data_IF_674754835052
#
_entry.id   IF_674754835052
#
_cell.length_a   1.000
_cell.length_b   1.000
_cell.length_c   1.000
_cell.angle_alpha   90.00
_cell.angle_beta   90.00
_cell.angle_gamma   90.00
#
_symmetry.space_group_name_H-M   'P 1'
#
loop_
_entity.id
_entity.type
_entity.pdbx_description
1 polymer ?
#
# COMPACT_ATOMS: atom_id res chain seq x y z
N UNK A 1 17.94 1.24 -22.95
CA UNK A 1 16.56 2.24 -22.59
C UNK A 1 15.44 0.73 -22.39
N UNK A 2 15.10 -0.07 -21.14
CA UNK A 2 14.02 -0.66 -21.26
C UNK A 2 12.94 0.21 -20.68
N UNK A 3 11.96 0.27 -21.68
CA UNK A 3 10.50 0.75 -21.21
C UNK A 3 9.95 -0.05 -20.66
N UNK A 4 9.77 0.00 -18.91
CA UNK A 4 9.10 -0.52 -17.83
C UNK A 4 7.34 -0.41 -18.61
N UNK A 5 6.59 -1.14 -18.89
CA UNK A 5 5.12 -1.18 -18.52
C UNK A 5 4.15 -1.20 -17.20
N UNK A 6 3.88 -0.19 -16.87
CA UNK A 6 2.82 -0.29 -16.25
C UNK A 6 1.54 -0.57 -16.29
N UNK A 7 1.14 -1.80 -16.58
CA UNK A 7 -0.41 -2.54 -15.93
C UNK A 7 -1.26 -1.52 -14.95
N UNK A 8 -1.92 -0.79 -15.53
CA UNK A 8 -3.05 -0.52 -14.60
C UNK A 8 -4.21 -1.58 -14.51
N UNK A 9 -4.01 -2.62 -13.48
CA UNK A 9 -5.55 -3.32 -13.71
C UNK A 9 -6.67 -2.33 -12.93
N UNK A 10 -7.58 -1.77 -13.85
CA UNK A 10 -8.88 -1.61 -13.47
C UNK A 10 -9.75 -2.76 -13.60
N UNK A 11 -9.82 -3.15 -12.03
CA UNK A 11 -11.28 -4.36 -12.39
C UNK A 11 -12.81 -3.51 -12.31
N UNK A 12 -13.38 -3.79 -13.33
CA UNK A 12 -14.86 -3.40 -13.15
C UNK A 12 -16.31 -4.44 -12.80
N UNK A 13 -16.42 -4.44 -12.12
CA UNK A 13 -17.50 -5.56 -11.59
C UNK A 13 -18.22 -4.96 -12.30
N UNK A 14 -19.14 -5.44 -12.82
CA UNK A 14 -20.41 -5.37 -13.86
C UNK A 14 -21.65 -6.07 -12.88
N UNK A 15 -22.61 -5.57 -11.84
CA UNK A 15 -23.66 -6.37 -11.39
C UNK A 15 -24.77 -5.86 -12.28
N UNK A 16 -25.00 -7.42 -12.81
CA UNK A 16 -26.34 -7.68 -13.68
C UNK A 16 -27.11 -7.49 -12.42
N UNK A 17 -28.05 -6.58 -12.25
CA UNK A 17 -29.79 -6.64 -11.73
C UNK A 17 -30.59 -7.00 -12.41
N UNK A 18 -31.72 -8.11 -12.76
CA UNK A 18 -32.31 -8.21 -13.76
C UNK A 18 -33.55 -7.73 -12.96
N UNK A 19 -34.14 -6.90 -13.26
CA UNK A 19 -35.86 -6.40 -13.16
C UNK A 19 -36.74 -5.56 -13.55
N UNK A 20 -38.16 -6.31 -14.34
CA UNK A 20 -38.71 -6.28 -15.14
C UNK A 20 -39.06 -4.32 -14.90
N UNK A 21 -39.68 -3.70 -16.16
CA UNK A 21 -40.55 -3.22 -16.18
C UNK A 21 -41.52 -2.44 -15.27
N UNK A 22 -41.10 -1.19 -14.75
CA UNK A 22 -42.31 -0.10 -14.29
C UNK A 22 -41.71 1.27 -15.06
N UNK A 23 -41.86 2.54 -15.56
CA UNK A 23 -41.76 3.57 -15.79
C UNK A 23 -41.18 4.28 -15.31
N UNK A 24 -40.21 3.88 -14.18
CA UNK A 24 -38.79 4.88 -13.70
C UNK A 24 -37.84 5.40 -14.32
N UNK A 25 -37.95 7.10 -13.85
CA UNK A 25 -36.28 7.35 -14.69
C UNK A 25 -35.48 6.69 -13.68
N UNK A 26 -34.57 6.47 -14.56
CA UNK A 26 -33.26 5.83 -14.55
C UNK A 26 -32.17 6.99 -13.81
N UNK A 27 -32.33 7.07 -12.63
CA UNK A 27 -31.77 7.90 -11.52
C UNK A 27 -29.89 6.76 -11.88
N UNK A 28 -28.75 7.26 -12.49
CA UNK A 28 -27.89 6.99 -12.92
C UNK A 28 -26.96 6.75 -11.30
N UNK A 29 -27.02 5.28 -11.23
CA UNK A 29 -26.29 5.38 -9.70
C UNK A 29 -24.76 6.23 -10.14
N UNK A 30 -24.69 7.02 -9.16
CA UNK A 30 -22.69 7.63 -9.41
C UNK A 30 -21.95 6.31 -9.18
N UNK A 31 -21.17 6.25 -9.63
CA UNK A 31 -19.96 5.73 -9.19
C UNK A 31 -19.58 5.76 -7.99
N UNK A 32 -19.68 4.61 -7.23
CA UNK A 32 -19.53 4.44 -5.74
C UNK A 32 -17.82 5.12 -5.71
N UNK A 33 -18.04 6.62 -4.66
CA UNK A 33 -17.02 6.78 -4.67
C UNK A 33 -15.39 6.64 -4.65
N UNK A 34 -14.54 6.12 -4.83
CA UNK A 34 -12.78 5.51 -4.47
C UNK A 34 -12.35 6.44 -3.72
N UNK A 35 -11.62 6.08 -2.93
CA UNK A 35 -10.09 7.07 -2.53
C UNK A 35 -9.53 7.04 -3.87
N UNK A 36 -9.51 8.39 -3.79
CA UNK A 36 -8.08 8.75 -5.10
C UNK A 36 -7.26 8.74 -4.82
N UNK A 37 -6.22 7.62 -4.74
CA UNK A 37 -4.62 8.00 -4.19
C UNK A 37 -3.91 7.10 -4.91
N UNK A 38 -2.44 7.34 -4.80
CA UNK A 38 -1.65 6.43 -5.74
C UNK A 38 -0.32 5.86 -4.38
N UNK A 39 0.20 4.78 -4.66
CA UNK A 39 1.55 4.76 -3.30
C UNK A 39 2.85 4.29 -4.25
N UNK A 40 3.89 4.62 -3.99
CA UNK A 40 4.93 3.98 -4.98
C UNK A 40 6.42 3.93 -3.88
N UNK A 41 7.20 3.26 -3.76
CA UNK A 41 8.25 3.71 -3.71
C UNK A 41 9.18 4.73 -3.91
N UNK A 42 9.75 5.84 -3.76
CA UNK A 42 10.59 6.79 -4.24
C UNK A 42 11.48 6.15 -5.06
N UNK A 43 12.55 4.97 -4.32
CA UNK A 43 13.64 4.09 -4.80
C UNK A 43 13.70 3.37 -4.57
N UNK A 44 14.44 2.06 -5.60
CA UNK A 44 13.57 0.66 -4.87
C UNK A 44 14.73 0.30 -3.66
N UNK A 45 13.74 -0.42 -2.93
CA UNK A 45 14.21 -0.43 -1.29
C UNK A 45 15.63 -1.57 -1.24
N UNK A 46 16.72 -1.20 -0.56
CA UNK A 46 17.74 -1.85 -0.43
C UNK A 46 17.45 -2.87 0.57
N UNK A 47 17.82 -4.06 0.55
CA UNK A 47 17.93 -5.59 1.79
C UNK A 47 18.95 -5.26 2.25
N UNK A 48 18.75 -5.15 4.03
CA UNK A 48 20.49 -5.42 4.40
C UNK A 48 20.00 -6.58 5.73
N UNK A 49 20.84 -7.28 5.73
CA UNK A 49 21.34 -8.75 6.52
C UNK A 49 21.65 -7.68 7.76
N UNK A 50 20.88 -8.48 8.89
CA UNK A 50 21.00 -7.65 10.28
C UNK A 50 21.83 -9.01 10.75
N UNK A 51 22.72 -8.68 12.32
CA UNK A 51 23.73 -9.50 13.16
C UNK A 51 22.15 -9.58 13.78
N UNK A 52 20.85 -9.64 14.09
CA UNK A 52 20.06 -9.48 14.90
C UNK A 52 19.70 -11.16 15.29
N UNK A 53 20.35 -12.12 16.11
CA UNK A 53 20.20 -13.35 16.67
C UNK A 53 18.63 -14.03 16.49
N UNK A 54 18.53 -14.79 15.22
CA UNK A 54 17.69 -15.90 14.66
C UNK A 54 17.26 -17.11 15.31
N UNK A 55 16.88 -17.94 15.57
CA UNK A 55 16.47 -18.93 16.11
C UNK A 55 16.94 -20.42 14.74
N UNK A 56 16.07 -19.69 13.62
CA UNK A 56 16.37 -20.04 12.14
C UNK A 56 16.14 -18.82 11.12
N UNK A 57 17.11 -18.82 10.44
CA UNK A 57 17.13 -18.25 9.07
C UNK A 57 17.48 -16.31 9.59
N UNK A 58 17.71 -15.33 8.83
CA UNK A 58 18.20 -14.20 8.70
C UNK A 58 17.25 -13.29 9.26
N UNK A 59 17.27 -12.05 9.81
CA UNK A 59 16.71 -10.71 10.42
C UNK A 59 17.33 -9.99 9.45
N UNK A 60 16.22 -8.96 8.54
CA UNK A 60 16.50 -8.21 7.51
C UNK A 60 16.01 -6.70 7.99
N UNK A 61 16.60 -5.70 7.55
CA UNK A 61 16.47 -4.39 7.72
C UNK A 61 16.29 -4.46 6.04
N UNK A 62 15.45 -2.80 5.88
CA UNK A 62 15.37 -1.90 4.67
C UNK A 62 14.69 -0.65 4.75
N UNK A 63 15.45 0.40 4.21
CA UNK A 63 14.82 1.49 4.19
C UNK A 63 14.52 1.90 2.84
N UNK A 64 13.31 3.16 2.53
CA UNK A 64 12.68 3.36 1.88
C UNK A 64 11.80 4.16 1.96
N UNK A 65 11.22 5.68 0.64
CA UNK A 65 10.53 6.27 1.22
C UNK A 65 9.25 5.83 0.19
N UNK A 66 7.94 5.75 1.12
CA UNK A 66 6.85 5.59 0.49
C UNK A 66 6.02 6.79 0.12
N UNK A 67 6.18 7.22 -0.99
CA UNK A 67 5.25 8.31 -1.23
C UNK A 67 3.71 7.87 -1.67
N UNK A 68 2.96 8.60 -1.06
CA UNK A 68 1.16 8.66 -1.07
C UNK A 68 0.98 9.90 -1.59
N UNK A 69 0.32 9.98 -3.37
CA UNK A 69 0.29 10.82 -3.54
C UNK A 69 -1.53 10.88 -3.96
N UNK A 70 -2.10 11.50 -3.34
CA UNK A 70 -3.43 11.96 -3.32
C UNK A 70 -3.68 12.89 -5.17
N UNK A 71 -5.06 11.40 -5.50
CA UNK A 71 -5.02 12.21 -6.54
C UNK A 71 -6.44 12.69 -6.85
N UNK A 72 -7.32 12.78 -5.88
CA UNK A 72 -8.95 13.64 -5.64
C UNK A 72 -8.89 14.71 -4.83
N UNK A 73 -9.89 15.69 -4.92
CA UNK A 73 -10.16 16.48 -4.15
C UNK A 73 -10.23 16.69 -2.84
N UNK A 74 -10.07 15.71 -2.18
CA UNK A 74 -10.30 15.89 -0.39
C UNK A 74 -8.97 14.74 0.12
N UNK A 75 -8.42 16.04 1.44
CA UNK A 75 -7.48 15.07 1.73
C UNK A 75 -7.67 13.27 2.27
N UNK A 76 -6.52 13.19 2.19
CA UNK A 76 -6.89 11.66 2.82
C UNK A 76 -5.58 11.48 4.02
N UNK A 77 -5.93 10.20 5.11
CA UNK A 77 -5.55 10.37 6.35
C UNK A 77 -4.68 8.83 6.47
N UNK A 78 -3.76 8.65 6.31
CA UNK A 78 -3.14 7.10 6.38
C UNK A 78 -3.53 6.62 8.12
N UNK A 79 -4.52 5.70 7.78
CA UNK A 79 -4.45 4.81 9.22
C UNK A 79 -3.60 3.74 9.50
N UNK A 80 -3.48 2.82 8.29
CA UNK A 80 -2.29 1.77 8.87
C UNK A 80 -1.76 1.52 7.28
N UNK A 81 -0.12 1.54 8.05
CA UNK A 81 0.97 0.65 6.87
C UNK A 81 0.97 -1.00 7.33
N UNK A 82 0.99 -1.62 6.52
CA UNK A 82 1.88 -3.16 6.38
C UNK A 82 2.65 -3.12 5.20
N UNK A 83 4.04 -3.88 5.97
CA UNK A 83 4.57 -4.13 4.88
C UNK A 83 4.74 -5.70 5.59
N UNK A 84 5.04 -6.16 4.17
CA UNK A 84 5.37 -7.27 3.98
C UNK A 84 6.21 -8.38 3.28
N UNK A 85 7.74 -9.07 3.41
CA UNK A 85 8.14 -9.84 2.79
C UNK A 85 8.14 -10.53 1.72
N UNK A 86 8.43 -10.42 0.82
CA UNK A 86 8.04 -11.76 -0.07
C UNK A 86 9.66 -11.94 -0.54
N UNK A 87 9.53 -13.40 -0.62
CA UNK A 87 10.79 -14.44 -0.99
C UNK A 87 10.32 -14.49 -2.65
N UNK A 88 11.31 -15.37 -3.51
CA UNK A 88 11.83 -15.35 -5.06
C UNK A 88 10.87 -15.98 -5.15
N UNK A 89 10.30 -16.65 -4.72
CA UNK A 89 8.72 -18.09 -5.21
C UNK A 89 7.86 -16.82 -4.90
N UNK A 90 7.85 -16.07 -4.74
CA UNK A 90 6.20 -14.95 -4.42
C UNK A 90 5.47 -15.23 -2.95
N UNK A 91 5.80 -15.97 -2.31
CA UNK A 91 5.23 -16.51 -1.25
C UNK A 91 6.01 -15.20 0.10
N UNK A 92 4.91 -14.96 0.60
CA UNK A 92 5.04 -14.02 1.89
C UNK A 92 5.56 -14.77 3.11
N UNK A 93 6.76 -13.37 3.39
CA UNK A 93 7.45 -13.79 4.73
C UNK A 93 7.15 -13.04 5.99
N UNK A 94 7.84 -12.39 7.01
CA UNK A 94 7.62 -11.97 7.84
C UNK A 94 6.66 -10.19 7.21
N UNK A 95 6.03 -9.77 8.25
CA UNK A 95 4.87 -8.87 8.24
C UNK A 95 5.50 -7.47 9.47
N UNK A 96 4.87 -6.58 9.25
CA UNK A 96 5.44 -5.35 10.43
C UNK A 96 3.58 -4.99 9.82
N UNK A 97 2.62 -4.34 10.75
CA UNK A 97 1.94 -3.48 10.67
C UNK A 97 2.09 -2.27 11.63
N UNK A 98 2.02 -1.05 11.43
CA UNK A 98 1.85 0.19 11.97
C UNK A 98 1.17 1.00 11.53
N UNK A 99 0.27 1.01 13.14
CA UNK A 99 -0.91 1.91 13.20
C UNK A 99 -1.18 3.35 13.26
N UNK A 100 -2.26 3.83 12.65
CA UNK A 100 -2.05 5.58 12.84
C UNK A 100 -2.03 5.82 14.11
N UNK A 101 -1.33 5.83 15.15
CA UNK A 101 -1.33 6.17 16.56
C UNK A 101 0.63 6.20 16.19
N UNK A 102 0.95 5.02 15.78
CA UNK A 102 2.44 4.86 15.73
C UNK A 102 2.82 6.02 14.68
N UNK A 103 2.20 5.46 13.53
CA UNK A 103 2.90 6.97 12.29
C UNK A 103 2.46 8.36 12.38
N UNK A 104 1.83 8.74 13.27
CA UNK A 104 1.74 10.12 14.18
C UNK A 104 2.76 10.20 14.66
N UNK A 105 3.18 9.33 15.88
CA UNK A 105 4.56 9.44 16.52
C UNK A 105 5.85 9.57 15.85
N UNK A 106 5.77 8.71 14.11
CA UNK A 106 6.88 9.00 13.76
C UNK A 106 7.08 10.38 12.98
N UNK A 107 6.08 10.62 12.40
CA UNK A 107 5.98 11.41 11.46
C UNK A 107 4.93 12.59 11.61
N UNK A 108 4.58 12.44 12.97
CA UNK A 108 3.50 13.87 13.45
C UNK A 108 2.87 14.15 12.77
N UNK A 109 2.19 13.44 11.90
CA UNK A 109 0.84 13.48 11.24
C UNK A 109 0.59 12.65 10.17
N UNK A 110 -0.79 12.19 10.02
CA UNK A 110 -1.06 11.13 8.71
C UNK A 110 -1.67 11.36 7.48
N UNK A 111 -1.74 12.75 7.40
CA UNK A 111 -2.79 13.36 6.57
C UNK A 111 -1.79 14.06 5.63
N UNK A 112 -2.29 13.33 4.15
CA UNK A 112 -1.74 13.99 2.74
C UNK A 112 -2.83 14.82 1.92
N UNK A 113 -2.14 15.46 1.65
CA UNK A 113 -2.71 17.00 0.71
C UNK A 113 -1.88 16.82 -0.03
N UNK A 114 -2.02 16.01 -1.43
CA UNK A 114 -1.20 16.40 -2.62
C UNK A 114 -0.17 15.25 -2.36
N UNK A 115 1.00 15.42 -2.08
CA UNK A 115 2.26 14.32 -2.60
C UNK A 115 2.53 14.38 -0.68
N UNK A 116 3.12 13.18 -0.62
CA UNK A 116 3.84 12.75 1.08
C UNK A 116 4.37 11.80 0.88
N UNK A 117 5.86 11.89 1.02
CA UNK A 117 6.99 10.54 1.33
C UNK A 117 6.91 10.34 2.55
N UNK A 118 6.67 9.19 3.68
CA UNK A 118 7.12 8.42 4.84
C UNK A 118 8.31 7.63 4.60
N UNK A 119 9.44 8.43 5.27
CA UNK A 119 10.35 7.79 5.53
C UNK A 119 10.54 5.95 6.44
N UNK A 120 10.43 5.08 5.74
CA UNK A 120 10.27 4.08 6.65
C UNK A 120 11.91 3.12 6.79
N UNK A 121 12.11 2.55 7.99
CA UNK A 121 12.96 1.49 8.13
C UNK A 121 12.72 0.01 9.36
N UNK A 122 11.94 -0.47 8.54
CA UNK A 122 11.27 -1.30 9.21
C UNK A 122 12.84 -2.16 9.92
N UNK A 123 12.30 -3.22 10.97
CA UNK A 123 13.08 -4.09 11.04
C UNK A 123 12.56 -5.81 10.99
N UNK A 124 12.49 -6.64 9.79
CA UNK A 124 11.79 -7.67 10.11
C UNK A 124 12.32 -8.70 11.00
N UNK A 125 11.43 -9.51 11.14
CA UNK A 125 11.81 -10.93 11.95
C UNK A 125 12.64 -12.07 10.81
N UNK A 126 13.20 -12.94 11.86
CA UNK A 126 13.77 -13.97 10.66
C UNK A 126 12.81 -14.41 9.53
N UNK A 127 13.51 -14.25 8.61
CA UNK A 127 12.52 -15.08 6.80
C UNK A 127 14.18 -16.45 6.90
N UNK A 128 13.66 -17.31 6.25
CA UNK A 128 14.11 -18.11 5.80
C UNK A 128 14.46 -18.40 4.87
N UNK A 129 14.33 -17.69 3.81
CA UNK A 129 14.90 -17.45 2.54
C UNK A 129 14.83 -15.71 2.62
N UNK A 130 16.12 -15.56 1.42
CA UNK A 130 16.31 -14.22 1.14
C UNK A 130 15.23 -13.59 0.40
N UNK A 131 14.59 -12.72 1.00
CA UNK A 131 13.37 -11.40 -0.09
C UNK A 131 14.04 -11.60 -1.43
N UNK A 132 12.97 -10.89 -2.14
CA UNK A 132 12.95 -10.94 -3.82
C UNK A 132 12.09 -9.41 -3.53
N UNK A 133 11.58 -8.84 -2.65
CA UNK A 133 10.44 -7.92 -3.13
C UNK A 133 10.11 -7.31 -1.47
N UNK A 134 9.63 -6.33 -1.39
CA UNK A 134 8.39 -6.20 -0.19
C UNK A 134 6.99 -5.65 -0.67
N UNK A 135 5.93 -5.85 -0.57
CA UNK A 135 4.32 -5.55 -0.48
C UNK A 135 4.08 -4.49 0.44
N UNK A 136 4.04 -3.68 0.29
CA UNK A 136 3.53 -2.22 1.48
C UNK A 136 2.07 -2.33 0.69
N UNK A 137 0.87 -2.76 1.58
CA UNK A 137 -0.71 -2.69 1.58
C UNK A 137 -0.81 -0.85 2.96
N UNK A 138 -1.76 0.02 2.34
CA UNK A 138 -1.81 1.23 2.75
C UNK A 138 -3.31 1.22 3.16
N UNK A 139 -4.12 1.15 4.03
CA UNK A 139 -5.33 1.84 4.52
C UNK A 139 -5.17 3.52 4.81
N UNK A 140 -6.51 3.88 3.81
CA UNK A 140 -6.62 5.57 3.93
C UNK A 140 -8.02 5.34 4.37
N UNK A 141 -8.23 6.73 5.09
CA UNK A 141 -9.60 7.62 5.38
C UNK A 141 -9.40 8.71 4.56
N UNK A 142 -10.26 8.84 3.60
CA UNK A 142 -10.32 10.29 3.29
C UNK A 142 -11.33 11.64 4.04
N UNK A 143 -11.75 12.55 3.90
CA UNK A 143 -11.93 13.69 5.02
C UNK A 143 -13.25 13.45 5.01
N UNK A 144 -14.05 12.90 4.07
CA UNK A 144 -15.27 12.45 4.10
C UNK A 144 -15.97 11.37 4.88
N UNK A 145 -14.94 10.38 5.33
CA UNK A 145 -14.67 9.48 6.30
C UNK A 145 -14.97 7.68 5.48
N UNK A 146 -14.45 8.14 4.18
CA UNK A 146 -14.37 7.13 3.48
C UNK A 146 -12.96 6.48 3.65
N UNK A 147 -13.01 5.04 3.70
CA UNK A 147 -11.62 3.66 3.78
C UNK A 147 -11.88 3.20 2.55
N UNK A 148 -10.68 3.37 2.26
CA UNK A 148 -9.97 2.69 1.11
C UNK A 148 -8.71 2.20 1.50
N UNK A 149 -7.96 1.11 0.29
CA UNK A 149 -6.89 0.59 0.99
C UNK A 149 -6.06 0.36 -0.92
N UNK A 150 -4.78 0.99 -0.63
CA UNK A 150 -3.82 0.80 -1.78
C UNK A 150 -2.56 -0.10 -1.75
N UNK A 151 -2.18 -0.63 -2.79
CA UNK A 151 -1.03 -1.76 -2.48
C UNK A 151 -0.11 -1.37 -3.28
N UNK A 152 1.18 -1.63 -2.85
CA UNK A 152 2.21 -1.57 -4.04
C UNK A 152 3.58 -2.80 -3.63
N UNK A 153 4.09 -3.06 -4.21
CA UNK A 153 5.17 -4.56 -4.70
C UNK A 153 6.25 -3.58 -5.19
N UNK A 154 7.50 -3.66 -4.42
CA UNK A 154 8.82 -3.27 -5.00
C UNK A 154 10.20 -4.10 -4.79
N UNK A 155 10.67 -4.81 -5.95
CA UNK A 155 11.76 -5.48 -5.94
C UNK A 155 12.67 -4.66 -5.17
N UNK A 156 13.27 -5.64 -3.97
CA UNK A 156 15.17 -5.31 -4.07
C UNK A 156 16.20 -4.94 -5.11
N UNK A 157 16.90 -4.39 -4.83
CA UNK A 157 18.50 -4.10 -5.58
C UNK A 157 19.27 -4.57 -4.59
#
# INVERSE_FOLDING_TARGET
MKMIAIVVATVAMAACDRTTNSGGTLIASAPAPTIAAQISPLTPPLLVATTTPCASGIAFTTGFDLVIVQTGAVDVFVDQVTLRLIDGSGLGGPSITIPQLQLMSMFGSTRVAGTRAFLFQPQFACALTRPGSIAGKVVLTDADGMVGTVSVEAAFR
#
